data_IF_609386511169
#
_entry.id   IF_609386511169
#
_cell.length_a   1.000
_cell.length_b   1.000
_cell.length_c   1.000
_cell.angle_alpha   90.00
_cell.angle_beta   90.00
_cell.angle_gamma   90.00
#
_symmetry.space_group_name_H-M   'P 1'
#
loop_
_entity.id
_entity.type
_entity.pdbx_description
1 polymer ?
#
# COMPACT_ATOMS: atom_id res chain seq x y z
N UNK A 1 -14.01 -8.96 3.63
CA UNK A 1 -13.03 -8.20 4.25
C UNK A 1 -13.34 -6.94 5.02
N UNK A 2 -13.68 -5.73 3.96
CA UNK A 2 -14.28 -4.87 4.45
C UNK A 2 -15.64 -5.12 5.32
N UNK A 3 -16.71 -5.65 5.05
CA UNK A 3 -17.55 -5.82 6.00
C UNK A 3 -17.03 -6.51 7.25
N UNK A 4 -15.97 -7.69 7.30
CA UNK A 4 -15.67 -8.02 8.65
C UNK A 4 -14.64 -7.39 9.36
N UNK A 5 -13.54 -6.29 8.53
CA UNK A 5 -13.28 -5.25 9.01
C UNK A 5 -14.04 -3.90 9.52
N UNK A 6 -15.10 -4.26 8.83
CA UNK A 6 -15.60 -2.58 9.27
C UNK A 6 -16.56 -3.41 10.81
N UNK A 7 -17.43 -4.24 10.58
CA UNK A 7 -18.07 -5.45 11.47
C UNK A 7 -17.50 -5.57 12.52
N UNK A 8 -16.01 -5.75 12.69
CA UNK A 8 -14.83 -5.71 13.87
C UNK A 8 -14.85 -4.35 14.39
N UNK A 9 -14.52 -3.71 13.72
CA UNK A 9 -14.42 -2.10 13.89
C UNK A 9 -15.68 -1.71 14.74
N UNK A 10 -17.04 -1.73 14.09
CA UNK A 10 -18.60 -1.83 14.46
C UNK A 10 -18.67 -2.24 16.43
N UNK A 11 -18.67 -3.38 16.23
CA UNK A 11 -18.45 -3.94 17.57
C UNK A 11 -18.37 -3.51 18.56
N UNK A 12 -16.69 -2.90 18.21
CA UNK A 12 -16.09 -2.71 19.43
C UNK A 12 -16.29 -1.07 19.68
N UNK A 13 -16.85 -0.55 18.52
CA UNK A 13 -17.19 1.02 18.84
C UNK A 13 -18.38 1.01 19.81
N UNK A 14 -19.42 -0.04 19.18
CA UNK A 14 -20.62 0.42 19.78
C UNK A 14 -20.91 -0.24 21.29
N UNK A 15 -19.56 -1.01 21.71
CA UNK A 15 -19.28 -1.39 23.72
C UNK A 15 -19.52 0.06 24.25
N UNK A 16 -18.64 1.05 23.31
CA UNK A 16 -18.38 2.21 24.04
C UNK A 16 -19.86 2.90 24.13
N UNK A 17 -20.42 2.58 25.73
CA UNK A 17 -21.82 3.30 26.49
C UNK A 17 -22.40 4.10 25.31
N UNK A 18 -24.00 3.88 25.86
CA UNK A 18 -25.07 4.43 25.60
C UNK A 18 -24.92 5.77 26.20
N UNK A 19 -24.80 6.73 25.37
CA UNK A 19 -25.33 8.11 25.92
C UNK A 19 -23.69 9.51 25.30
N UNK A 20 -24.03 9.56 23.65
CA UNK A 20 -24.06 10.92 23.48
C UNK A 20 -23.92 10.75 21.63
N UNK A 21 -24.18 11.79 21.45
CA UNK A 21 -24.05 11.94 19.79
C UNK A 21 -23.00 11.61 18.81
N UNK A 22 -21.86 10.88 19.74
CA UNK A 22 -20.78 10.52 18.90
C UNK A 22 -21.24 9.06 18.32
N UNK A 23 -21.84 8.39 18.64
CA UNK A 23 -22.12 7.16 17.69
C UNK A 23 -22.77 7.02 16.49
N UNK A 24 -23.42 7.85 16.05
CA UNK A 24 -23.68 8.75 14.46
C UNK A 24 -22.35 9.19 13.43
N UNK A 25 -21.20 9.84 14.43
CA UNK A 25 -20.21 10.21 13.25
C UNK A 25 -19.41 8.66 13.43
N UNK A 26 -19.32 7.63 14.43
CA UNK A 26 -18.38 6.73 13.83
C UNK A 26 -19.17 6.11 12.81
N UNK A 27 -20.74 5.75 12.98
CA UNK A 27 -21.66 4.97 11.64
C UNK A 27 -21.45 5.45 10.67
N UNK A 28 -21.05 7.28 10.24
CA UNK A 28 -21.01 7.65 9.53
C UNK A 28 -19.56 7.24 8.81
N UNK A 29 -18.47 7.26 9.95
CA UNK A 29 -16.94 7.02 8.70
C UNK A 29 -16.42 5.84 8.97
N UNK A 30 -17.62 4.58 9.37
CA UNK A 30 -17.58 3.45 9.11
C UNK A 30 -17.77 3.11 7.91
N UNK A 31 -19.02 3.71 8.20
CA UNK A 31 -19.94 3.70 6.75
C UNK A 31 -19.01 4.50 5.24
N UNK A 32 -18.63 5.29 5.33
CA UNK A 32 -17.72 5.73 4.54
C UNK A 32 -16.51 4.85 4.20
N UNK A 33 -15.82 4.26 5.11
CA UNK A 33 -14.77 3.20 5.08
C UNK A 33 -15.34 1.87 4.41
N UNK A 34 -16.42 2.19 4.10
CA UNK A 34 -17.17 0.60 3.44
C UNK A 34 -17.73 1.23 1.96
N UNK A 35 -17.82 1.98 1.72
CA UNK A 35 -18.31 2.66 0.79
C UNK A 35 -17.33 3.75 0.09
N UNK A 36 -16.06 4.06 0.39
CA UNK A 36 -15.21 5.49 0.44
C UNK A 36 -14.61 4.33 -1.15
N UNK A 37 -14.39 4.79 -1.68
CA UNK A 37 -12.94 4.92 -3.01
C UNK A 37 -11.57 4.42 -2.44
N UNK A 38 -10.99 2.89 -2.34
CA UNK A 38 -9.78 2.52 -2.01
C UNK A 38 -9.08 2.21 -3.16
N UNK A 39 -7.98 2.67 -2.65
CA UNK A 39 -6.74 2.99 -4.55
C UNK A 39 -5.71 2.02 -3.80
N UNK A 40 -5.08 1.89 -4.87
CA UNK A 40 -3.58 1.50 -4.46
C UNK A 40 -2.84 2.50 -4.11
N UNK A 41 -2.14 2.47 -2.77
CA UNK A 41 -1.33 3.32 -2.51
C UNK A 41 0.60 2.89 -3.15
N UNK A 42 0.52 1.89 -1.99
CA UNK A 42 2.29 1.38 -2.02
C UNK A 42 2.09 -0.14 -2.54
N UNK A 43 2.72 -0.42 -3.27
CA UNK A 43 3.29 -1.42 -3.78
C UNK A 43 4.59 -2.21 -3.61
N UNK A 44 5.13 -2.91 -3.74
CA UNK A 44 6.81 -3.71 -3.68
C UNK A 44 6.53 -4.50 -5.09
N UNK A 45 7.54 -4.81 -5.66
CA UNK A 45 7.46 -5.77 -6.68
C UNK A 45 9.13 -6.48 -6.73
N UNK A 46 8.79 -7.44 -7.16
CA UNK A 46 10.16 -8.44 -7.52
C UNK A 46 10.02 -9.17 -8.56
N UNK A 47 11.14 -9.31 -9.77
CA UNK A 47 11.03 -10.04 -10.52
C UNK A 47 12.69 -11.10 -10.19
N UNK A 48 12.72 -11.79 -10.60
CA UNK A 48 13.30 -13.35 -10.38
C UNK A 48 14.04 -13.83 -11.60
N UNK A 49 15.66 -13.16 -11.98
CA UNK A 49 16.31 -13.69 -13.43
C UNK A 49 15.44 -15.09 -13.81
N UNK A 50 15.44 -15.99 -12.96
CA UNK A 50 14.91 -17.09 -13.71
C UNK A 50 13.56 -17.39 -14.30
N UNK A 51 12.84 -16.46 -14.04
CA UNK A 51 11.95 -15.90 -14.79
C UNK A 51 11.61 -15.04 -15.87
N UNK A 52 12.79 -14.67 -16.38
CA UNK A 52 12.86 -13.94 -17.30
C UNK A 52 14.67 -13.93 -18.08
N UNK A 53 15.38 -15.54 -18.22
CA UNK A 53 16.18 -15.50 -18.53
C UNK A 53 16.96 -15.18 -19.66
N UNK A 54 16.29 -14.63 -20.18
CA UNK A 54 17.06 -13.91 -21.86
C UNK A 54 16.82 -12.10 -21.71
N UNK A 55 16.80 -11.47 -20.42
CA UNK A 55 17.06 -10.30 -20.12
C UNK A 55 18.42 -10.68 -18.85
N UNK A 56 19.33 -9.74 -18.87
CA UNK A 56 20.52 -9.81 -18.04
C UNK A 56 19.54 -8.51 -16.92
N UNK A 57 19.19 -8.77 -15.98
CA UNK A 57 18.46 -7.85 -14.70
C UNK A 57 19.52 -6.78 -14.91
N UNK A 58 20.60 -6.81 -14.13
CA UNK A 58 21.64 -6.15 -13.41
C UNK A 58 22.02 -5.42 -14.36
N UNK A 59 22.39 -5.42 -15.64
CA UNK A 59 23.10 -4.94 -16.93
C UNK A 59 22.07 -4.25 -17.33
N UNK A 60 20.48 -4.22 -17.45
CA UNK A 60 19.37 -3.54 -18.43
C UNK A 60 18.57 -2.86 -17.36
N UNK A 61 19.01 -3.10 -15.54
CA UNK A 61 18.16 -1.75 -14.45
C UNK A 61 18.91 -0.82 -14.18
N UNK A 62 20.50 -0.97 -14.41
CA UNK A 62 21.11 -0.40 -13.22
C UNK A 62 20.94 1.09 -13.68
N UNK A 63 21.60 1.18 -15.37
CA UNK A 63 21.67 2.41 -15.95
C UNK A 63 20.71 3.64 -15.63
N UNK A 64 19.14 2.88 -15.44
CA UNK A 64 18.20 3.80 -15.00
C UNK A 64 18.25 4.62 -13.47
N UNK A 65 19.12 3.63 -12.70
CA UNK A 65 19.27 4.21 -11.10
C UNK A 65 20.28 5.28 -10.70
N UNK A 66 19.42 6.19 -10.49
CA UNK A 66 20.04 7.52 -9.79
C UNK A 66 20.36 6.96 -8.23
N UNK A 67 21.73 8.09 -7.78
CA UNK A 67 21.90 7.59 -6.45
C UNK A 67 22.69 5.66 -6.26
N UNK A 68 23.29 5.70 -7.17
CA UNK A 68 23.93 4.25 -7.42
C UNK A 68 24.92 3.96 -6.87
N UNK A 69 24.77 2.70 -6.21
CA UNK A 69 25.94 2.26 -5.21
C UNK A 69 25.99 1.36 -5.66
N UNK A 70 27.62 0.46 -6.45
CA UNK A 70 27.67 -0.52 -6.56
C UNK A 70 28.53 -1.59 -5.24
N UNK A 71 28.07 -3.09 -5.37
CA UNK A 71 28.75 -3.87 -3.81
C UNK A 71 28.78 -4.83 -4.56
N UNK A 72 29.54 -5.78 -3.30
CA UNK A 72 29.69 -7.15 -3.47
C UNK A 72 29.03 -7.18 -2.28
N UNK A 73 27.93 -8.13 -2.15
CA UNK A 73 27.32 -9.62 -1.32
C UNK A 73 27.98 -10.24 -0.59
N UNK A 74 27.70 -10.59 0.51
CA UNK A 74 28.24 -11.73 1.61
C UNK A 74 28.51 -13.20 0.54
N UNK A 75 27.65 -13.58 -0.44
CA UNK A 75 28.02 -14.66 -1.31
C UNK A 75 29.04 -13.67 -2.33
N UNK A 76 29.76 -13.18 -2.28
CA UNK A 76 30.40 -12.73 -3.34
C UNK A 76 30.40 -11.87 -5.00
N UNK A 77 28.77 -11.94 -4.52
CA UNK A 77 28.03 -11.54 -6.17
C UNK A 77 27.92 -10.10 -6.08
N UNK A 78 28.15 -9.58 -7.25
CA UNK A 78 27.79 -8.05 -7.38
C UNK A 78 26.06 -7.46 -6.98
N UNK A 79 25.88 -6.31 -6.56
CA UNK A 79 24.48 -6.10 -6.59
C UNK A 79 24.96 -4.32 -6.68
N UNK A 80 23.57 -3.79 -7.04
CA UNK A 80 23.20 -2.39 -7.33
C UNK A 80 22.32 -2.12 -6.26
N UNK A 81 22.53 -0.82 -5.65
CA UNK A 81 21.16 -0.32 -4.94
C UNK A 81 21.48 1.08 -5.88
N UNK A 82 20.14 1.62 -6.06
CA UNK A 82 19.60 2.92 -6.04
C UNK A 82 17.97 3.37 -6.23
N UNK A 83 18.03 4.62 -6.89
CA UNK A 83 16.85 5.53 -6.91
C UNK A 83 16.34 5.19 -8.54
N UNK A 84 14.82 4.21 -8.50
CA UNK A 84 14.25 4.92 -10.15
C UNK A 84 12.91 5.71 -9.20
N UNK A 85 12.96 7.20 -10.18
CA UNK A 85 11.85 7.98 -9.93
C UNK A 85 11.87 8.34 -8.41
N UNK A 86 12.25 8.28 -7.06
CA UNK A 86 12.13 8.42 -5.82
C UNK A 86 12.31 6.87 -5.38
N UNK A 87 12.00 5.77 -6.00
CA UNK A 87 11.57 4.14 -5.41
C UNK A 87 13.28 3.33 -5.38
N UNK A 88 12.77 2.80 -4.18
CA UNK A 88 14.05 2.06 -3.46
C UNK A 88 14.31 0.87 -4.64
N UNK A 89 15.38 0.88 -5.50
CA UNK A 89 15.91 -0.56 -6.17
C UNK A 89 16.86 -1.32 -5.88
N UNK A 90 17.00 -2.49 -5.88
CA UNK A 90 17.96 -3.72 -5.52
C UNK A 90 17.51 -4.88 -6.68
N UNK A 91 19.33 -4.66 -7.22
CA UNK A 91 19.57 -5.47 -8.59
C UNK A 91 20.60 -6.36 -8.83
N UNK A 92 20.33 -7.25 -8.45
CA UNK A 92 21.67 -8.25 -8.99
C UNK A 92 21.04 -9.65 -9.79
N UNK A 93 22.09 -10.39 -10.12
CA UNK A 93 22.12 -11.26 -11.05
C UNK A 93 21.09 -12.46 -11.45
N UNK A 94 20.00 -12.34 -9.80
CA UNK A 94 19.59 -13.07 -9.37
C UNK A 94 17.63 -12.73 -9.23
N UNK A 95 17.92 -11.45 -9.16
CA UNK A 95 16.75 -10.72 -8.67
C UNK A 95 17.17 -9.21 -8.96
N UNK A 96 15.76 -8.26 -9.07
CA UNK A 96 15.02 -7.42 -9.06
C UNK A 96 13.93 -6.90 -8.14
N UNK A 97 14.66 -5.94 -7.29
CA UNK A 97 13.67 -5.71 -6.43
C UNK A 97 13.04 -4.03 -6.08
N UNK A 98 11.60 -3.71 -6.55
CA UNK A 98 11.20 -2.33 -6.32
C UNK A 98 10.42 -2.19 -5.27
N UNK A 99 11.22 -1.61 -4.28
CA UNK A 99 10.03 -1.10 -3.17
C UNK A 99 9.78 0.54 -2.62
N UNK A 100 8.53 0.39 -2.01
CA UNK A 100 8.28 1.72 -1.53
C UNK A 100 7.30 2.44 -2.63
N UNK A 101 7.15 1.67 -3.64
CA UNK A 101 6.74 2.33 -5.14
C UNK A 101 4.93 2.69 -4.75
N UNK A 102 4.55 3.97 -4.48
CA UNK A 102 3.82 4.97 -5.00
C UNK A 102 3.02 5.01 -6.18
N UNK A 103 2.30 3.97 -6.38
CA UNK A 103 1.78 4.20 -7.79
C UNK A 103 1.27 5.07 -8.33
N UNK A 104 0.18 5.95 -7.45
CA UNK A 104 -1.01 7.09 -7.91
C UNK A 104 0.70 8.07 -7.82
N UNK A 105 1.30 8.27 -6.60
CA UNK A 105 2.49 8.81 -6.66
C UNK A 105 3.26 9.50 -7.81
N UNK A 106 3.97 8.27 -8.41
CA UNK A 106 4.88 8.01 -9.47
C UNK A 106 4.05 8.24 -10.51
N UNK A 107 2.47 8.43 -10.84
CA UNK A 107 1.56 8.63 -11.89
C UNK A 107 1.21 10.01 -12.28
N UNK A 108 0.71 10.72 -10.94
CA UNK A 108 -0.02 12.24 -10.83
C UNK A 108 1.17 12.94 -10.17
N UNK A 109 2.03 12.41 -9.88
CA UNK A 109 3.06 13.26 -8.44
C UNK A 109 3.09 13.83 -7.31
N UNK A 110 1.60 13.56 -7.46
CA UNK A 110 0.71 13.23 -5.81
C UNK A 110 0.26 11.57 -5.61
N UNK A 111 0.02 11.84 -4.00
CA UNK A 111 -1.15 10.48 -3.97
C UNK A 111 -2.45 11.00 -3.13
N UNK A 112 -2.90 12.36 -3.97
CA UNK A 112 -4.46 13.01 -3.66
C UNK A 112 -5.61 12.35 -4.81
N UNK A 113 -5.41 11.75 -5.59
CA UNK A 113 -5.79 11.42 -6.90
C UNK A 113 -7.49 10.42 -7.00
N UNK A 114 -7.83 10.06 -7.26
CA UNK A 114 -8.71 9.14 -7.88
C UNK A 114 -7.91 8.11 -8.73
N UNK A 115 -7.51 7.07 -8.53
CA UNK A 115 -6.59 6.56 -9.33
C UNK A 115 -7.31 5.35 -10.07
N UNK A 116 -7.85 5.28 -11.22
CA UNK A 116 -8.78 4.43 -12.05
C UNK A 116 -7.73 2.86 -12.38
N UNK A 117 -8.64 1.94 -12.30
CA UNK A 117 -7.44 0.88 -13.21
C UNK A 117 -6.93 1.10 -14.20
N UNK A 118 -7.55 1.99 -14.97
CA UNK A 118 -6.69 2.40 -16.37
C UNK A 118 -5.50 3.07 -16.35
N UNK A 119 -5.58 4.16 -14.91
CA UNK A 119 -4.39 4.30 -14.58
C UNK A 119 -3.06 4.15 -13.71
N UNK A 120 -3.66 2.46 -12.93
CA UNK A 120 -3.01 2.02 -12.95
C UNK A 120 -2.12 0.84 -13.51
N UNK A 121 -2.69 0.36 -14.59
CA UNK A 121 -2.39 -0.05 -16.26
C UNK A 121 -1.53 0.83 -16.45
N UNK A 122 -1.26 1.69 -16.86
CA UNK A 122 -0.99 2.71 -17.75
C UNK A 122 1.14 2.97 -16.74
N UNK A 123 0.24 2.90 -15.29
CA UNK A 123 1.86 3.69 -14.84
C UNK A 123 2.48 2.17 -14.47
N UNK A 124 1.87 1.17 -14.38
CA UNK A 124 2.33 -0.36 -14.43
C UNK A 124 3.51 -0.53 -15.54
N UNK A 125 2.59 -0.72 -16.97
CA UNK A 125 3.24 -0.51 -18.24
C UNK A 125 4.33 0.46 -18.39
N UNK A 126 4.07 1.74 -18.29
CA UNK A 126 5.55 3.06 -18.04
C UNK A 126 6.67 2.05 -17.12
N UNK A 127 6.31 1.55 -16.41
CA UNK A 127 7.26 1.23 -15.11
C UNK A 127 8.18 0.56 -16.05
N UNK A 128 7.50 -0.70 -16.73
CA UNK A 128 8.09 -1.71 -17.55
C UNK A 128 8.25 -1.36 -18.84
N UNK A 129 8.26 -0.68 -19.36
CA UNK A 129 8.74 0.44 -20.68
C UNK A 129 10.46 1.01 -20.17
N UNK A 130 9.89 1.95 -18.71
CA UNK A 130 11.16 2.68 -18.93
C UNK A 130 12.44 1.47 -18.05
N UNK A 131 12.12 0.61 -17.36
CA UNK A 131 12.68 -0.56 -17.06
C UNK A 131 13.66 -1.67 -18.20
N UNK A 132 12.98 -1.73 -19.11
CA UNK A 132 12.56 -2.85 -20.27
C UNK A 132 12.69 -4.31 -19.41
N UNK A 133 11.66 -4.18 -18.95
CA UNK A 133 11.36 -5.30 -18.01
C UNK A 133 9.89 -5.78 -18.08
N UNK A 134 9.15 -7.30 -17.94
CA UNK A 134 7.64 -7.69 -18.62
C UNK A 134 7.43 -7.83 -16.68
N UNK A 135 6.13 -6.84 -16.82
CA UNK A 135 5.35 -6.70 -15.57
C UNK A 135 4.58 -7.83 -15.66
N UNK A 136 4.25 -8.93 -16.65
CA UNK A 136 3.39 -10.39 -16.44
C UNK A 136 4.45 -11.15 -15.77
N UNK A 137 5.75 -10.90 -15.73
CA UNK A 137 6.21 -11.88 -14.54
C UNK A 137 7.05 -11.48 -13.31
N UNK A 138 6.29 -9.67 -13.24
CA UNK A 138 6.73 -9.03 -11.84
C UNK A 138 5.49 -9.27 -10.61
N UNK A 139 6.70 -10.02 -9.69
CA UNK A 139 5.50 -10.25 -8.72
C UNK A 139 5.09 -9.39 -7.30
N UNK A 140 4.21 -9.34 -7.35
CA UNK A 140 3.71 -8.68 -5.93
C UNK A 140 3.82 -9.39 -5.06
N UNK A 141 4.72 -8.32 -4.04
CA UNK A 141 5.12 -8.85 -2.07
C UNK A 141 4.32 -8.36 -1.50
N UNK A 142 4.46 -6.89 -1.62
CA UNK A 142 3.78 -6.60 -0.56
C UNK A 142 2.59 -5.35 -1.32
N UNK A 143 1.39 -4.87 -0.70
CA UNK A 143 0.37 -4.23 -1.83
C UNK A 143 -0.37 -3.33 -0.54
N UNK A 144 -0.39 -2.31 -0.58
CA UNK A 144 -1.34 -0.98 0.16
C UNK A 144 -2.11 -0.51 -0.31
N UNK A 145 -3.75 -0.51 0.16
CA UNK A 145 -4.42 0.21 0.24
C UNK A 145 -4.61 1.09 0.54
N UNK A 146 -4.89 2.36 0.17
CA UNK A 146 -5.36 3.52 0.96
C UNK A 146 -7.04 4.24 0.44
N UNK A 147 -7.11 4.93 1.54
CA UNK A 147 -9.06 5.85 1.47
C UNK A 147 -8.37 7.26 2.41
N UNK A 148 -8.97 8.16 2.08
CA UNK A 148 -9.09 9.45 2.53
C UNK A 148 -10.54 9.10 2.73
N UNK A 149 -10.80 9.68 4.03
CA UNK A 149 -11.97 9.99 4.80
C UNK A 149 -11.76 12.06 5.28
N UNK A 150 -12.71 13.08 5.07
CA UNK A 150 -13.22 13.97 5.32
C UNK A 150 -13.64 13.85 6.68
N UNK A 151 -13.47 14.20 7.30
CA UNK A 151 -13.86 14.28 9.10
C UNK A 151 -14.21 15.36 9.51
N UNK A 152 -15.30 15.61 10.07
CA UNK A 152 -15.90 16.73 11.21
C UNK A 152 -14.67 17.43 12.31
N UNK A 153 -14.17 16.54 12.86
CA UNK A 153 -13.26 16.98 13.60
C UNK A 153 -11.53 16.35 13.26
N UNK A 154 -11.05 16.40 14.29
CA UNK A 154 -9.46 16.03 13.95
C UNK A 154 -8.98 14.88 13.92
N UNK A 155 -8.95 14.32 13.60
CA UNK A 155 -8.39 12.74 13.22
C UNK A 155 -8.00 12.15 14.39
N UNK A 156 -7.29 12.75 15.31
CA UNK A 156 -6.77 12.36 16.49
C UNK A 156 -7.56 11.86 17.89
N UNK A 157 -9.04 12.85 17.38
CA UNK A 157 -9.85 12.68 18.02
C UNK A 157 -10.76 11.33 18.18
N UNK A 158 -10.36 10.61 17.23
CA UNK A 158 -11.45 9.66 16.20
C UNK A 158 -10.26 8.19 16.71
N UNK A 159 -8.89 8.50 16.90
CA UNK A 159 -8.18 7.81 16.56
C UNK A 159 -7.91 7.33 18.57
N UNK A 160 -7.72 8.15 19.03
CA UNK A 160 -7.76 7.79 20.70
C UNK A 160 -9.17 7.78 21.05
N UNK A 161 -10.03 6.97 20.46
CA UNK A 161 -11.51 6.21 20.62
C UNK A 161 -11.28 5.04 20.09
N UNK A 162 -10.52 4.97 19.10
CA UNK A 162 -9.94 3.46 18.70
C UNK A 162 -9.77 2.36 20.00
N UNK A 163 -10.36 1.29 20.08
CA UNK A 163 -9.93 0.30 20.83
C UNK A 163 -9.05 -0.79 20.13
N UNK A 164 -8.75 -2.24 20.96
CA UNK A 164 -8.38 -2.75 20.37
C UNK A 164 -8.91 -3.88 19.46
N UNK A 165 -7.98 -3.93 18.22
CA UNK A 165 -8.92 -5.11 17.46
C UNK A 165 -8.26 -6.59 17.65
N UNK A 166 -9.38 -7.70 17.73
CA UNK A 166 -8.41 -8.42 17.96
C UNK A 166 -7.75 -9.25 17.36
N UNK A 167 -7.52 -9.86 17.76
CA UNK A 167 -5.67 -10.86 16.56
C UNK A 167 -4.77 -9.69 16.32
N UNK A 168 -4.41 -8.24 16.70
CA UNK A 168 -3.64 -7.29 16.27
C UNK A 168 -3.31 -6.53 17.24
N UNK A 169 -1.78 -6.82 16.81
CA UNK A 169 -1.67 -5.61 18.24
C UNK A 169 -1.53 -3.91 17.90
N UNK A 170 -1.86 -3.56 18.93
CA UNK A 170 -1.86 -1.85 18.73
C UNK A 170 -0.82 -1.19 19.13
N UNK A 171 -0.51 0.22 18.31
CA UNK A 171 0.54 1.01 18.51
C UNK A 171 -0.34 2.14 18.56
N UNK A 172 -0.19 3.33 19.24
CA UNK A 172 -0.46 4.27 19.14
C UNK A 172 0.10 5.38 18.81
N UNK A 173 0.56 6.55 17.90
CA UNK A 173 1.14 7.40 17.94
C UNK A 173 0.64 9.16 18.36
N UNK A 174 1.46 9.77 18.00
CA UNK A 174 1.15 11.52 18.14
C UNK A 174 -0.07 11.75 16.86
N UNK A 175 0.34 11.11 15.86
CA UNK A 175 -0.33 11.04 14.96
C UNK A 175 -1.33 10.34 14.07
N UNK A 176 -1.69 8.78 14.87
CA UNK A 176 -1.72 7.68 14.04
C UNK A 176 -1.97 7.03 14.73
N UNK A 177 -2.95 5.65 14.58
CA UNK A 177 -2.72 4.44 15.27
C UNK A 177 -2.40 3.20 14.29
N UNK A 178 -2.03 2.52 14.88
CA UNK A 178 -1.40 1.19 13.86
C UNK A 178 -2.09 0.01 14.67
N UNK A 179 -2.65 -1.07 13.77
CA UNK A 179 -3.76 -2.33 14.37
C UNK A 179 -2.79 -3.28 13.45
N UNK A 180 -1.64 -4.09 13.84
CA UNK A 180 -0.96 -4.80 13.10
C UNK A 180 -0.76 -6.43 13.43
N UNK A 181 -0.49 -7.08 12.06
CA UNK A 181 -0.23 -8.83 12.34
C UNK A 181 0.94 -8.98 11.67
N UNK A 182 1.37 -10.19 11.73
CA UNK A 182 2.34 -10.67 10.88
C UNK A 182 2.48 -10.37 9.07
N UNK A 183 1.30 -10.35 9.02
CA UNK A 183 1.18 -10.45 7.79
C UNK A 183 0.22 -9.39 7.01
N UNK A 184 -0.37 -8.44 8.12
CA UNK A 184 -1.51 -7.29 7.60
C UNK A 184 -1.16 -6.19 8.54
N UNK A 185 -1.63 -5.30 8.19
CA UNK A 185 -1.42 -3.52 8.77
C UNK A 185 -2.54 -2.79 8.32
N UNK A 186 -3.22 -2.31 9.58
CA UNK A 186 -4.31 -1.64 9.67
C UNK A 186 -3.82 0.16 10.11
N UNK A 187 -3.51 1.05 9.32
CA UNK A 187 -3.05 2.37 9.51
C UNK A 187 -4.10 3.27 9.57
N UNK A 188 -4.50 4.40 10.46
CA UNK A 188 -4.85 5.26 10.41
C UNK A 188 -3.95 6.94 10.46
N UNK A 189 -4.26 7.91 10.14
CA UNK A 189 -3.33 8.56 10.58
C UNK A 189 -3.88 9.70 9.92
N UNK A 190 -3.02 11.20 10.65
CA UNK A 190 -3.63 12.75 9.94
C UNK A 190 -3.01 13.29 8.51
N UNK A 191 -3.38 13.02 7.61
CA UNK A 191 -3.14 13.17 6.63
C UNK A 191 -3.10 14.33 6.16
N UNK A 192 -4.00 15.53 7.05
CA UNK A 192 -3.91 16.91 6.63
C UNK A 192 -2.87 17.38 7.23
N UNK A 193 -2.14 17.16 8.63
CA UNK A 193 -0.96 16.89 8.77
C UNK A 193 0.33 16.43 8.08
N UNK A 194 0.20 15.11 8.14
CA UNK A 194 1.71 15.07 6.78
C UNK A 194 1.72 15.52 5.95
N UNK A 195 0.89 16.44 5.30
CA UNK A 195 1.49 17.29 4.09
C UNK A 195 1.36 18.84 4.37
N UNK A 196 1.00 18.73 5.66
CA UNK A 196 1.56 20.39 5.57
C UNK A 196 0.03 21.67 6.28
N UNK A 197 -0.96 20.87 6.00
CA UNK A 197 -1.91 21.55 5.58
C UNK A 197 -3.07 21.35 7.18
N UNK A 198 -2.59 22.39 7.84
CA UNK A 198 -3.28 22.61 9.25
C UNK A 198 -4.53 22.61 9.27
N UNK A 199 -5.50 22.91 8.54
CA UNK A 199 -6.49 23.32 7.95
C UNK A 199 -7.66 22.07 7.21
N UNK A 200 -7.29 21.01 7.34
CA UNK A 200 -8.04 20.23 6.74
C UNK A 200 -8.14 18.69 7.58
N UNK A 201 -9.41 18.58 8.39
CA UNK A 201 -9.37 16.92 9.28
C UNK A 201 -9.72 16.13 8.15
N UNK A 202 -8.33 15.53 7.42
CA UNK A 202 -8.35 14.18 6.44
C UNK A 202 -7.18 13.14 7.16
N UNK A 203 -7.79 12.36 7.29
CA UNK A 203 -7.46 10.93 8.09
C UNK A 203 -7.13 10.36 6.87
N UNK A 204 -5.90 9.09 6.72
CA UNK A 204 -5.85 8.04 5.91
C UNK A 204 -5.77 7.13 6.49
N UNK A 205 -7.11 5.86 6.02
CA UNK A 205 -6.69 4.52 6.33
C UNK A 205 -5.90 3.62 5.17
N UNK A 206 -5.02 3.54 5.75
CA UNK A 206 -4.30 2.04 5.31
C UNK A 206 -4.29 1.02 5.57
N UNK A 207 -5.07 -0.33 4.52
CA UNK A 207 -4.64 -1.21 4.65
C UNK A 207 -3.32 -2.41 3.98
N UNK A 208 -2.78 -2.56 4.63
CA UNK A 208 -1.28 -2.85 4.26
C UNK A 208 -1.32 -4.42 4.60
N UNK A 209 -1.09 -5.48 3.05
CA UNK A 209 -1.07 -6.51 2.86
C UNK A 209 0.44 -6.79 2.72
N UNK A 210 1.56 -7.30 3.73
CA UNK A 210 3.27 -7.51 3.71
C UNK A 210 3.02 -8.48 3.37
N UNK A 211 1.94 -9.97 2.96
CA UNK A 211 2.75 -11.18 2.30
C UNK A 211 1.81 -11.67 1.01
N UNK A 212 1.58 -10.64 0.32
CA UNK A 212 0.61 -11.04 -0.88
C UNK A 212 -0.12 -12.64 -1.34
N UNK A 213 1.77 -13.35 -1.23
CA UNK A 213 1.36 -14.82 -1.52
C UNK A 213 0.48 -15.50 -0.51
N UNK A 214 0.55 -15.00 0.26
CA UNK A 214 0.07 -15.88 1.55
C UNK A 214 -1.22 -15.68 1.85
N UNK A 215 -2.07 -14.24 1.56
CA UNK A 215 -2.55 -13.98 1.56
C UNK A 215 -3.93 -14.33 0.19
N UNK A 216 -3.45 -14.55 -0.72
CA UNK A 216 -4.02 -14.99 -1.66
C UNK A 216 -3.56 -16.17 -2.12
N UNK A 217 -3.14 -16.64 -1.45
CA UNK A 217 -2.76 -18.86 -1.61
C UNK A 217 -1.92 -18.77 -3.34
N UNK A 218 -1.30 -17.74 -3.50
CA UNK A 218 -0.88 -17.81 -5.01
C UNK A 218 0.22 -16.66 -5.09
N UNK A 219 0.49 -16.61 -6.36
CA UNK A 219 1.68 -15.18 -6.84
C UNK A 219 0.44 -14.15 -7.33
N UNK A 220 0.81 -13.12 -7.17
CA UNK A 220 0.48 -12.18 -7.67
C UNK A 220 0.86 -11.20 -8.56
N UNK A 221 0.55 -11.10 -10.02
CA UNK A 221 1.84 -10.60 -11.04
C UNK A 221 1.38 -8.93 -10.51
N UNK A 222 2.14 -8.05 -11.23
CA UNK A 222 1.97 -7.05 -11.24
C UNK A 222 0.65 -6.28 -12.48
N UNK A 223 0.27 -7.15 -13.43
CA UNK A 223 -0.35 -7.13 -14.76
C UNK A 223 -1.98 -7.57 -13.81
N UNK A 224 -1.49 -8.20 -12.81
CA UNK A 224 -3.25 -8.31 -11.73
C UNK A 224 -4.07 -7.51 -11.32
N UNK A 225 -2.92 -6.23 -11.33
CA UNK A 225 -3.64 -5.15 -9.87
C UNK A 225 -4.57 -4.64 -10.63
N UNK A 226 -4.63 -4.32 -11.95
CA UNK A 226 -5.42 -3.57 -13.10
C UNK A 226 -5.99 -4.38 -13.57
N UNK A 227 -6.40 -6.14 -13.19
CA UNK A 227 -7.55 -6.71 -13.86
C UNK A 227 -8.45 -6.63 -13.09
N UNK A 228 -9.78 -6.53 -13.38
CA UNK A 228 -11.36 -6.16 -12.55
C UNK A 228 -11.62 -6.90 -11.55
N UNK A 229 -11.46 -8.15 -12.17
CA UNK A 229 -11.86 -9.56 -11.69
C UNK A 229 -10.71 -9.72 -10.51
N UNK A 230 -9.84 -9.41 -9.99
CA UNK A 230 -8.95 -9.56 -9.17
C UNK A 230 -9.43 -8.36 -8.38
N UNK A 231 -9.42 -7.12 -8.76
CA UNK A 231 -10.15 -5.94 -7.97
C UNK A 231 -10.90 -6.74 -7.14
N UNK A 232 -12.24 -6.89 -8.04
CA UNK A 232 -13.28 -7.08 -6.90
C UNK A 232 -12.67 -8.19 -6.11
N UNK A 233 -12.23 -9.22 -6.27
CA UNK A 233 -12.06 -10.35 -4.82
C UNK A 233 -11.15 -10.24 -4.19
N UNK A 234 -9.80 -8.48 -4.12
CA UNK A 234 -9.31 -8.56 -3.00
C UNK A 234 -10.14 -7.36 -2.27
N UNK A 235 -11.56 -6.42 -2.91
CA UNK A 235 -12.62 -5.83 -2.34
C UNK A 235 -13.10 -6.55 -1.29
N UNK A 236 -13.76 -8.35 -1.46
CA UNK A 236 -14.72 -9.11 -1.04
C UNK A 236 -13.70 -9.91 0.30
N UNK A 237 -12.20 -9.69 0.37
CA UNK A 237 -11.28 -10.16 1.51
C UNK A 237 -11.52 -9.63 2.14
#
# INVERSE_FOLDING_TARGET
>A
MKDEIASKIYVNLSRCEKGHDSCTEYSSMLHDMVHGHMLYDTVDFVLNQKDVPEIDLLAEVSPYLMNRSDCIGNDGLPYVRGKYKGYNVYVNTHILKINACSLCKYYYGINMHDFPLEDVRKAIERIGEDLNIPMDKVIVTRLDLAMDLELQRSPIEYFNRMLDLPYFRCHSYSTGITFQTAEKELLFYDKGKEQGSNNKNIARCEFRIKKVRRCFGGSVTASMLYDPSFWNDLLDR
#
